data_IF_867031246968
#
_entry.id   IF_867031246968
#
_cell.length_a   1.000
_cell.length_b   1.000
_cell.length_c   1.000
_cell.angle_alpha   90.00
_cell.angle_beta   90.00
_cell.angle_gamma   90.00
#
_symmetry.space_group_name_H-M   'P 1'
#
loop_
_entity.id
_entity.type
_entity.pdbx_description
1 polymer ?
#
# COMPACT_ATOMS: atom_id res chain seq x y z
N UNK A 1 -12.65 -9.60 13.72
CA UNK A 1 -11.47 -9.42 14.12
C UNK A 1 -9.85 -10.53 13.91
N UNK A 2 -9.76 -11.47 14.50
CA UNK A 2 -8.97 -12.60 14.23
C UNK A 2 -8.68 -13.19 12.45
N UNK A 3 -9.72 -13.39 12.17
CA UNK A 3 -9.52 -13.11 10.86
C UNK A 3 -8.90 -12.28 10.13
N UNK A 4 -9.24 -11.21 10.52
CA UNK A 4 -8.72 -9.94 9.44
C UNK A 4 -7.23 -9.84 10.03
N UNK A 5 -6.84 -9.98 11.10
CA UNK A 5 -5.13 -10.01 11.82
C UNK A 5 -4.51 -11.15 10.70
N UNK A 6 -5.04 -12.33 10.47
CA UNK A 6 -4.93 -13.82 9.75
C UNK A 6 -4.69 -13.36 8.39
N UNK A 7 -5.43 -11.93 8.17
CA UNK A 7 -5.32 -11.54 6.54
C UNK A 7 -4.20 -10.78 6.49
N UNK A 8 -4.27 -9.70 7.54
CA UNK A 8 -2.93 -8.66 7.33
C UNK A 8 -1.54 -9.53 7.29
N UNK A 9 -1.47 -10.82 7.87
CA UNK A 9 -0.34 -11.09 8.50
C UNK A 9 -0.08 -12.09 6.26
N UNK A 10 -1.25 -12.38 5.63
CA UNK A 10 -1.21 -12.94 4.78
C UNK A 10 -0.77 -11.68 3.39
N UNK A 11 -1.03 -10.50 3.90
CA UNK A 11 -0.93 -9.81 2.80
C UNK A 11 0.61 -8.85 3.28
N UNK A 12 1.09 -8.96 4.52
CA UNK A 12 2.75 -8.75 4.81
C UNK A 12 3.50 -9.80 3.91
N UNK A 13 3.36 -10.93 3.99
CA UNK A 13 3.77 -12.17 3.16
C UNK A 13 3.81 -12.45 1.94
N UNK A 14 2.64 -11.79 1.29
CA UNK A 14 2.92 -11.76 -0.35
C UNK A 14 3.66 -10.56 -0.70
N UNK A 15 3.58 -9.31 -0.03
CA UNK A 15 4.54 -8.35 -0.14
C UNK A 15 5.64 -8.54 0.18
N UNK A 16 6.00 -9.12 0.53
CA UNK A 16 7.28 -9.94 1.22
C UNK A 16 8.07 -10.49 -0.37
N UNK A 17 7.18 -11.19 -0.66
CA UNK A 17 7.27 -12.03 -1.89
C UNK A 17 7.51 -11.65 -2.78
N UNK A 18 6.77 -11.08 -3.28
CA UNK A 18 6.58 -9.65 -4.09
C UNK A 18 7.65 -8.83 -4.68
N UNK A 19 8.30 -7.99 -3.41
CA UNK A 19 9.87 -7.67 -3.38
C UNK A 19 10.78 -8.25 -3.45
N UNK A 20 10.86 -9.76 -3.13
CA UNK A 20 12.18 -10.59 -3.57
C UNK A 20 12.04 -10.62 -4.89
N UNK A 21 10.83 -10.99 -5.86
CA UNK A 21 10.59 -11.30 -7.46
C UNK A 21 10.93 -10.55 -7.78
N UNK A 22 10.33 -8.89 -7.62
CA UNK A 22 10.73 -7.72 -8.26
C UNK A 22 11.90 -7.05 -8.44
N UNK A 23 12.83 -7.53 -7.18
CA UNK A 23 14.14 -6.69 -7.16
C UNK A 23 15.23 -7.56 -8.60
N UNK A 24 14.52 -9.12 -8.66
CA UNK A 24 15.45 -9.65 -9.76
C UNK A 24 14.94 -8.93 -11.29
N UNK A 25 13.92 -8.22 -11.70
CA UNK A 25 13.52 -7.61 -12.76
C UNK A 25 13.71 -6.46 -13.23
N UNK A 26 14.88 -6.04 -12.12
CA UNK A 26 15.58 -4.68 -12.40
C UNK A 26 14.95 -3.50 -12.68
N UNK A 27 13.50 -3.45 -12.80
CA UNK A 27 12.70 -2.36 -12.90
C UNK A 27 12.14 -1.56 -11.53
N UNK A 28 12.83 -0.31 -11.47
CA UNK A 28 12.45 0.74 -10.26
C UNK A 28 10.75 0.96 -9.82
N UNK A 29 9.98 0.75 -11.14
CA UNK A 29 8.45 0.87 -11.07
C UNK A 29 7.93 0.22 -9.54
N UNK A 30 8.34 -1.37 -10.24
CA UNK A 30 8.15 -2.77 -9.44
C UNK A 30 8.68 -2.76 -8.03
N UNK A 31 9.94 -2.27 -7.71
CA UNK A 31 10.00 -1.52 -6.08
C UNK A 31 9.66 -0.51 -5.72
N UNK A 32 8.88 0.72 -6.16
CA UNK A 32 7.72 1.46 -6.13
C UNK A 32 6.46 1.02 -5.28
N UNK A 33 6.04 -0.52 -6.14
CA UNK A 33 5.24 -1.03 -5.76
C UNK A 33 4.52 -1.22 -4.35
N UNK A 34 5.82 -2.11 -4.06
CA UNK A 34 5.98 -2.46 -2.68
C UNK A 34 5.53 -1.33 -1.62
N UNK A 35 6.07 0.00 -2.06
CA UNK A 35 5.86 0.64 -1.25
C UNK A 35 4.23 1.33 -1.00
N UNK A 36 3.64 1.51 -2.14
CA UNK A 36 2.27 1.01 -2.06
C UNK A 36 1.35 0.37 -1.47
N UNK A 37 1.99 -0.85 -1.19
CA UNK A 37 1.51 -2.15 -0.13
C UNK A 37 1.65 -2.16 0.60
N UNK A 38 2.51 -1.55 1.20
CA UNK A 38 2.91 -1.00 2.76
C UNK A 38 2.00 -0.38 3.61
N UNK A 39 2.27 0.66 2.53
CA UNK A 39 1.31 2.14 3.41
C UNK A 39 0.24 1.46 3.26
N UNK A 40 -0.64 0.98 2.25
CA UNK A 40 -1.82 0.05 2.28
C UNK A 40 -1.93 -0.99 3.76
N UNK A 41 -1.04 -1.51 3.98
CA UNK A 41 -1.05 -2.67 5.12
C UNK A 41 -0.80 -2.20 6.49
N UNK A 42 -0.15 -0.96 6.66
CA UNK A 42 -0.15 0.15 7.88
C UNK A 42 -1.11 0.46 7.83
N UNK A 43 -1.87 0.91 7.33
CA UNK A 43 -3.67 1.47 7.15
C UNK A 43 -4.27 0.20 7.94
N UNK A 44 -4.01 -0.71 7.57
CA UNK A 44 -5.30 -1.67 7.74
C UNK A 44 -5.03 -2.30 9.15
N UNK A 45 -3.53 -2.34 9.86
CA UNK A 45 -2.62 -2.78 10.91
C UNK A 45 -3.25 -1.74 12.05
N UNK A 46 -3.64 -0.32 11.51
CA UNK A 46 -3.86 0.80 12.52
C UNK A 46 -5.02 0.92 12.71
N UNK A 47 -6.16 0.34 11.95
CA UNK A 47 -7.79 0.61 12.12
C UNK A 47 -7.68 -0.96 13.17
N UNK A 48 -7.25 -1.98 12.60
CA UNK A 48 -7.43 -3.11 13.57
C UNK A 48 -6.96 -2.69 14.97
N UNK A 49 -5.68 -2.17 15.22
CA UNK A 49 -5.53 -1.79 16.42
C UNK A 49 -6.28 -0.78 17.50
N UNK A 50 -7.35 -0.12 16.50
CA UNK A 50 -8.48 0.96 16.93
C UNK A 50 -9.38 -0.23 17.18
N UNK A 51 -9.53 -1.35 16.67
CA UNK A 51 -10.66 -2.02 16.65
C UNK A 51 -12.03 -2.21 15.92
N UNK A 52 -11.75 -1.33 15.01
CA UNK A 52 -12.36 -1.26 13.61
C UNK A 52 -11.81 -2.04 12.42
N UNK A 53 -13.23 -3.07 11.83
CA UNK A 53 -13.08 -3.67 10.52
C UNK A 53 -12.85 -2.83 9.48
N UNK A 54 -11.67 -2.85 8.98
CA UNK A 54 -11.03 -2.44 7.83
C UNK A 54 -11.58 -2.48 6.66
N UNK A 55 -12.31 -3.72 6.23
CA UNK A 55 -13.10 -4.28 4.94
C UNK A 55 -14.80 -3.60 5.60
N UNK A 56 -15.22 -3.66 6.38
CA UNK A 56 -17.07 -3.23 6.56
C UNK A 56 -16.55 -1.63 6.64
N UNK A 57 -15.66 -0.93 7.87
CA UNK A 57 -15.57 0.47 8.11
C UNK A 57 -15.01 1.11 6.76
N UNK A 58 -14.17 0.24 5.84
CA UNK A 58 -13.23 0.84 5.41
C UNK A 58 -11.86 1.79 5.82
N UNK A 59 -10.74 1.78 5.00
CA UNK A 59 -9.92 2.94 5.52
C UNK A 59 -9.75 4.76 5.56
N UNK A 60 -9.06 4.96 6.58
CA UNK A 60 -9.39 6.23 6.62
C UNK A 60 -7.69 7.18 7.13
N UNK A 61 -7.28 7.57 5.17
CA UNK A 61 -6.32 7.96 5.27
C UNK A 61 -5.96 9.16 6.14
N UNK A 62 -4.83 9.29 6.89
CA UNK A 62 -4.34 10.81 7.45
C UNK A 62 -3.43 11.54 6.32
N UNK A 63 -2.72 12.70 6.29
CA UNK A 63 -2.51 13.65 5.88
C UNK A 63 -0.80 12.84 5.38
N UNK A 64 -0.55 12.13 6.37
CA UNK A 64 0.70 11.28 6.22
C UNK A 64 0.79 10.18 5.63
N UNK A 65 -0.66 9.39 5.61
CA UNK A 65 -0.65 8.06 4.52
C UNK A 65 -0.84 8.74 3.07
N UNK A 66 -1.56 9.81 2.87
CA UNK A 66 -1.79 10.37 1.52
C UNK A 66 -0.69 11.13 1.21
N UNK A 67 0.69 11.83 1.65
CA UNK A 67 1.72 12.02 1.05
C UNK A 67 2.51 10.53 0.70
N UNK A 68 2.64 9.72 1.67
CA UNK A 68 3.22 8.85 1.52
C UNK A 68 2.84 7.60 0.21
N UNK A 69 1.48 7.55 -0.10
CA UNK A 69 0.83 7.22 -0.99
C UNK A 69 1.16 7.88 -2.68
N UNK A 70 1.01 9.00 -2.17
CA UNK A 70 1.54 10.15 -3.62
C UNK A 70 2.97 10.40 -4.05
N UNK A 71 3.81 9.85 -2.67
CA UNK A 71 5.37 9.61 -3.09
C UNK A 71 5.88 8.26 -3.76
N UNK A 72 4.98 7.23 -3.32
CA UNK A 72 4.82 5.86 -3.89
C UNK A 72 4.36 5.92 -5.23
N UNK A 73 3.22 6.69 -5.53
CA UNK A 73 2.50 6.69 -6.64
C UNK A 73 3.32 7.49 -7.79
N UNK A 74 4.15 8.44 -7.32
CA UNK A 74 5.18 9.12 -8.41
C UNK A 74 6.12 8.39 -8.74
N UNK A 75 7.03 7.54 -8.04
CA UNK A 75 7.83 6.56 -8.39
C UNK A 75 7.45 5.63 -8.77
N UNK A 76 6.52 5.14 -9.08
CA UNK A 76 5.77 3.93 -9.60
C UNK A 76 5.50 4.67 -11.10
N UNK A 77 4.78 5.28 -11.42
CA UNK A 77 4.11 6.43 -12.78
C UNK A 77 4.70 7.11 -13.54
N UNK A 78 6.09 7.63 -12.18
CA UNK A 78 6.90 8.93 -13.25
C UNK A 78 6.30 10.07 -13.14
N UNK A 79 4.86 10.31 -12.45
CA UNK A 79 4.02 11.83 -12.11
C UNK A 79 3.31 11.77 -11.08
N UNK A 80 2.31 12.50 -10.82
CA UNK A 80 1.63 12.73 -9.63
C UNK A 80 0.73 12.22 -9.76
N UNK A 81 -0.13 12.14 -8.70
CA UNK A 81 -1.64 11.12 -8.58
C UNK A 81 -2.77 11.99 -9.71
N UNK A 82 -2.58 13.87 -9.44
CA UNK A 82 -3.10 14.55 -9.40
C UNK A 82 -2.71 15.30 -10.93
N UNK A 83 -1.85 14.60 -11.20
CA UNK A 83 -1.72 14.94 -13.01
C UNK A 83 -1.60 13.40 -14.04
N UNK A 84 -1.92 12.62 -13.21
CA UNK A 84 -2.20 11.16 -14.04
C UNK A 84 -4.05 11.16 -14.32
N UNK A 85 -4.87 11.83 -13.98
CA UNK A 85 -6.00 11.88 -14.13
C UNK A 85 -6.62 12.70 -15.43
N UNK A 86 -5.38 13.44 -15.10
CA UNK A 86 -5.70 14.64 -16.18
C UNK A 86 -5.03 14.36 -17.93
N UNK A 87 -4.78 13.34 -17.82
CA UNK A 87 -3.84 13.10 -18.78
C UNK A 87 -4.47 11.86 -19.75
N UNK A 88 -5.94 11.88 -19.44
CA UNK A 88 -7.12 10.45 -19.71
C UNK A 88 -8.14 11.24 -20.33
#
# INVERSE_FOLDING_TARGET
>A
MKDLDGMLRRMGAIASVFDVRSSTVGNKSFAAFRDLMDVYIDMCSRELKQGKDYIEDGLHPTADDVERLNTAFERVFGVRADQFTASK
#
